data_IF_789225175912
#
_entry.id   IF_789225175912
#
_cell.length_a   1.000
_cell.length_b   1.000
_cell.length_c   1.000
_cell.angle_alpha   90.00
_cell.angle_beta   90.00
_cell.angle_gamma   90.00
#
_symmetry.space_group_name_H-M   'P 1'
#
loop_
_entity.id
_entity.type
_entity.pdbx_description
1 polymer ?
#
# COMPACT_ATOMS: atom_id res chain seq x y z
N UNK A 1 2.47 -11.65 -11.37
CA UNK A 1 2.69 -12.38 -10.36
C UNK A 1 3.06 -12.08 -8.83
N UNK A 2 2.39 -13.04 -8.09
CA UNK A 2 2.69 -12.44 -6.25
C UNK A 2 3.90 -12.29 -6.18
N UNK A 3 4.20 -11.74 -5.07
CA UNK A 3 5.74 -11.21 -4.56
C UNK A 3 5.30 -10.55 -3.18
N UNK A 4 6.60 -10.81 -2.46
CA UNK A 4 6.71 -10.00 -1.05
C UNK A 4 7.25 -9.23 -1.16
N UNK A 5 7.27 -7.53 -0.80
CA UNK A 5 7.76 -6.50 -0.78
C UNK A 5 8.29 -6.84 0.87
N UNK A 6 9.89 -6.74 0.61
CA UNK A 6 10.20 -6.63 2.33
C UNK A 6 9.92 -5.27 2.77
N UNK A 7 9.38 -4.49 2.39
CA UNK A 7 9.25 -3.11 3.00
C UNK A 7 8.34 -2.13 2.14
N UNK A 8 7.43 -1.53 2.21
CA UNK A 8 6.52 -0.28 2.39
C UNK A 8 6.86 0.95 2.92
N UNK A 9 7.08 2.28 2.66
CA UNK A 9 7.28 3.34 3.53
C UNK A 9 6.60 4.31 2.75
N UNK A 10 5.91 4.99 4.00
CA UNK A 10 5.10 6.36 3.04
C UNK A 10 5.34 7.62 4.49
N UNK A 11 5.99 8.53 4.22
CA UNK A 11 6.65 9.31 5.03
C UNK A 11 7.23 8.90 6.22
N UNK A 12 6.94 8.48 7.49
CA UNK A 12 7.35 8.17 8.67
C UNK A 12 6.73 6.77 8.50
N UNK A 13 5.54 6.03 8.52
CA UNK A 13 4.91 4.48 8.29
C UNK A 13 5.63 3.79 7.77
N UNK A 14 6.19 2.88 8.37
CA UNK A 14 6.92 1.81 7.64
C UNK A 14 5.89 0.43 8.36
N UNK A 15 5.54 -0.54 6.82
CA UNK A 15 5.54 -1.50 6.84
C UNK A 15 5.73 -2.76 6.14
N UNK A 16 6.18 -3.84 6.46
CA UNK A 16 7.45 -5.02 6.60
C UNK A 16 6.61 -6.34 5.87
N UNK A 17 7.07 -7.19 4.81
CA UNK A 17 6.63 -7.78 4.24
C UNK A 17 5.35 -8.09 3.84
N UNK A 18 4.72 -6.94 2.92
CA UNK A 18 3.63 -6.90 2.72
C UNK A 18 3.53 -7.24 0.95
N UNK A 19 2.57 -8.43 1.00
CA UNK A 19 1.98 -9.31 -0.23
C UNK A 19 1.74 -8.37 -1.26
N UNK A 20 2.61 -8.33 -2.47
CA UNK A 20 2.02 -7.35 -2.86
C UNK A 20 1.84 -8.50 -4.62
N UNK A 21 1.10 -7.57 -5.96
CA UNK A 21 1.27 -8.45 -7.40
C UNK A 21 2.29 -7.31 -8.01
N UNK A 22 2.44 -7.79 -9.01
CA UNK A 22 3.09 -7.16 -10.40
C UNK A 22 2.02 -7.52 -11.72
N UNK A 23 1.80 -6.05 -12.21
CA UNK A 23 1.02 -6.12 -12.97
C UNK A 23 1.81 -6.31 -14.38
N UNK A 24 1.05 -6.79 -15.72
CA UNK A 24 1.71 -6.70 -16.79
C UNK A 24 2.02 -5.94 -17.45
N UNK A 25 2.89 -5.40 -17.94
CA UNK A 25 3.35 -4.30 -18.79
C UNK A 25 1.89 -3.42 -19.63
N UNK A 26 1.80 -2.16 -19.25
CA UNK A 26 0.75 -1.30 -19.57
C UNK A 26 -0.35 -1.23 -18.82
N UNK A 27 -0.73 -2.14 -18.01
CA UNK A 27 -1.88 -2.70 -17.67
C UNK A 27 -2.21 -1.75 -16.19
N UNK A 28 -1.23 -1.24 -15.98
CA UNK A 28 -1.31 0.36 -14.97
C UNK A 28 -0.28 1.01 -15.19
N UNK A 29 -0.81 2.52 -15.16
CA UNK A 29 0.21 3.58 -15.36
C UNK A 29 0.27 4.11 -13.69
N UNK A 30 0.49 3.88 -13.09
CA UNK A 30 0.24 3.80 -11.44
C UNK A 30 0.55 2.85 -10.58
N UNK A 31 0.91 3.04 -9.03
CA UNK A 31 0.85 1.81 -8.41
C UNK A 31 -0.38 2.13 -7.49
N UNK A 32 -0.90 0.76 -7.16
CA UNK A 32 -2.01 0.52 -6.73
C UNK A 32 -2.15 0.48 -5.28
N UNK A 33 -2.06 1.16 -4.27
CA UNK A 33 -1.66 0.49 -2.31
C UNK A 33 -2.89 0.30 -2.21
N UNK A 34 -3.15 -1.58 -1.69
CA UNK A 34 -4.61 -1.96 -1.37
C UNK A 34 -4.57 -2.34 -0.51
N UNK A 35 -5.24 -3.47 0.10
CA UNK A 35 -5.65 -3.83 2.25
C UNK A 35 -4.51 -4.39 2.41
N UNK A 36 -3.61 -4.97 1.57
CA UNK A 36 -2.43 -6.08 2.01
C UNK A 36 -1.51 -4.80 2.82
N UNK A 37 -1.74 -3.18 2.41
CA UNK A 37 -0.76 -2.04 3.20
C UNK A 37 -1.52 -2.07 4.60
N UNK A 38 -2.67 -1.43 3.89
CA UNK A 38 -3.78 -0.46 4.73
C UNK A 38 -4.19 -1.51 5.65
N UNK A 39 -4.73 -2.70 5.76
CA UNK A 39 -5.09 -3.73 6.77
C UNK A 39 -3.55 -3.76 7.73
N UNK A 40 -2.56 -2.89 7.53
CA UNK A 40 -1.51 -3.22 8.87
C UNK A 40 -1.18 -1.82 9.39
N UNK A 41 -2.17 -0.97 9.26
CA UNK A 41 -2.46 0.13 10.16
C UNK A 41 -3.32 -0.02 11.02
N UNK A 42 -3.05 0.90 12.09
CA UNK A 42 -4.17 0.76 13.15
C UNK A 42 -5.34 1.27 12.47
N UNK A 43 -5.48 2.30 11.63
CA UNK A 43 -6.27 3.04 11.05
C UNK A 43 -6.17 3.47 9.88
N UNK A 44 -7.12 3.73 8.81
CA UNK A 44 -6.99 4.61 7.50
C UNK A 44 -8.46 5.32 7.70
N UNK A 45 -8.52 6.83 7.11
CA UNK A 45 -9.71 6.94 6.85
C UNK A 45 -9.77 8.30 5.64
N UNK A 46 -10.82 8.32 4.88
CA UNK A 46 -10.93 9.05 3.62
C UNK A 46 -11.57 10.56 4.27
N UNK A 47 -10.55 12.04 4.01
CA UNK A 47 -11.07 12.87 4.74
C UNK A 47 -11.04 13.74 3.19
N UNK A 48 -12.55 13.83 3.01
CA UNK A 48 -12.78 14.58 1.48
C UNK A 48 -12.23 13.70 0.11
N UNK A 49 -11.31 14.57 -0.03
CA UNK A 49 -10.16 13.96 -0.60
C UNK A 49 -8.55 13.67 -0.44
N UNK A 50 -8.66 13.51 0.74
CA UNK A 50 -7.37 13.31 1.85
C UNK A 50 -7.11 11.89 2.45
N UNK A 51 -6.76 10.99 2.07
CA UNK A 51 -6.04 9.79 2.84
C UNK A 51 -5.55 9.88 4.46
N UNK A 52 -6.07 10.03 5.29
CA UNK A 52 -5.50 9.88 6.55
C UNK A 52 -5.19 8.42 6.96
N UNK A 53 -3.64 8.17 7.43
CA UNK A 53 -2.74 6.87 7.79
C UNK A 53 -2.65 6.77 9.32
N UNK A 54 -2.95 5.54 9.75
CA UNK A 54 -2.31 5.69 11.14
C UNK A 54 -1.83 4.50 11.82
N UNK A 55 -0.39 4.64 12.02
CA UNK A 55 0.35 3.28 12.27
C UNK A 55 0.75 2.72 13.88
#
# INVERSE_FOLDING_TARGET
>A
APVTLDRVRVEDITVRDVPAAVAEQGALTTNLLGMSFLGRLKSFQMQGRELVLVQ
#
